data_IF_690042402877
#
_entry.id   IF_690042402877
#
_cell.length_a   1.000
_cell.length_b   1.000
_cell.length_c   1.000
_cell.angle_alpha   90.00
_cell.angle_beta   90.00
_cell.angle_gamma   90.00
#
_symmetry.space_group_name_H-M   'P 1'
#
loop_
_entity.id
_entity.type
_entity.pdbx_description
1 polymer ?
#
# COMPACT_ATOMS: atom_id res chain seq x y z
N UNK A 1 44.91 0.02 -20.38
CA UNK A 1 44.28 0.71 -19.79
C UNK A 1 42.73 0.40 -19.60
N UNK A 2 42.88 -0.09 -18.16
CA UNK A 2 41.37 -1.25 -17.60
C UNK A 2 40.97 -0.15 -16.46
N UNK A 3 39.57 -0.70 -17.26
CA UNK A 3 37.96 -0.08 -16.38
C UNK A 3 38.13 -0.43 -15.55
N UNK A 4 38.43 0.27 -14.24
CA UNK A 4 38.11 0.36 -12.49
C UNK A 4 36.55 -0.15 -12.77
N UNK A 5 36.17 -1.86 -12.17
CA UNK A 5 34.92 -2.15 -12.15
C UNK A 5 34.62 -1.28 -10.22
N UNK A 6 34.12 -0.54 -10.14
CA UNK A 6 33.63 0.20 -9.02
C UNK A 6 33.03 -0.83 -7.94
N UNK A 7 33.42 -1.56 -7.27
CA UNK A 7 32.50 -2.15 -6.34
C UNK A 7 32.23 -1.73 -5.66
N UNK A 8 30.76 -0.50 -5.57
CA UNK A 8 29.91 -0.01 -4.70
C UNK A 8 29.58 -1.01 -3.69
N UNK A 9 30.18 -0.64 -2.70
CA UNK A 9 30.20 -1.99 -1.30
C UNK A 9 28.33 -1.85 -1.04
N UNK A 10 28.18 -2.86 -1.59
CA UNK A 10 26.52 -3.69 -1.10
C UNK A 10 26.82 -3.55 0.42
N UNK A 11 26.94 -2.95 1.01
CA UNK A 11 26.64 -3.02 2.26
C UNK A 11 25.90 -2.05 3.04
N UNK A 12 24.73 -1.55 2.63
CA UNK A 12 23.16 -0.69 3.28
C UNK A 12 22.06 -0.95 2.47
N UNK A 13 21.51 -1.54 1.53
CA UNK A 13 20.20 -2.25 1.20
C UNK A 13 19.85 -3.35 2.43
N UNK A 14 19.28 -2.38 3.18
CA UNK A 14 18.46 -2.78 4.26
C UNK A 14 17.51 -3.31 3.56
N UNK A 15 17.24 -4.51 3.55
CA UNK A 15 16.31 -5.52 3.01
C UNK A 15 14.73 -4.66 3.35
N UNK A 16 14.19 -3.79 2.61
CA UNK A 16 13.40 -2.61 3.15
C UNK A 16 12.37 -3.76 2.88
N UNK A 17 12.22 -4.69 3.50
CA UNK A 17 10.60 -5.50 4.07
C UNK A 17 10.27 -4.59 5.21
N UNK A 18 9.02 -3.74 4.93
CA UNK A 18 8.66 -2.87 5.97
C UNK A 18 8.38 -4.00 6.57
N UNK A 19 7.62 -3.88 7.75
CA UNK A 19 7.51 -4.41 9.21
C UNK A 19 5.74 -4.84 9.00
N UNK A 20 5.45 -4.23 7.75
CA UNK A 20 3.71 -4.10 7.29
C UNK A 20 4.32 -5.08 6.01
N UNK A 21 4.66 -5.39 5.25
CA UNK A 21 5.14 -6.20 4.07
C UNK A 21 4.01 -7.01 3.86
N UNK A 22 3.66 -7.91 4.63
CA UNK A 22 2.65 -9.08 4.39
C UNK A 22 2.19 -8.62 4.72
N UNK A 23 1.46 -7.97 5.47
CA UNK A 23 -0.42 -7.56 5.33
C UNK A 23 -0.54 -6.57 4.35
N UNK A 24 0.32 -5.90 3.61
CA UNK A 24 0.40 -5.19 2.06
C UNK A 24 -0.34 -6.51 1.38
N UNK A 25 0.68 -7.14 1.18
CA UNK A 25 0.88 -8.31 0.17
C UNK A 25 -0.69 -9.03 0.51
N UNK A 26 -1.74 -9.40 1.58
CA UNK A 26 -2.61 -9.76 1.57
C UNK A 26 -3.95 -8.70 1.77
N UNK A 27 -3.52 -7.88 1.61
CA UNK A 27 -4.76 -6.38 1.47
C UNK A 27 -4.59 -6.59 0.07
N UNK A 28 -3.12 -6.25 -0.59
CA UNK A 28 -3.34 -5.89 -2.44
C UNK A 28 -4.11 -7.36 -2.79
N UNK A 29 -4.12 -8.99 -2.51
CA UNK A 29 -4.30 -9.92 -3.04
C UNK A 29 -5.60 -9.47 -2.86
N UNK A 30 -6.00 -9.65 -2.11
CA UNK A 30 -7.76 -9.42 -1.67
C UNK A 30 -8.18 -8.24 -2.79
N UNK A 31 -7.95 -6.90 -2.47
CA UNK A 31 -8.18 -6.14 -3.50
C UNK A 31 -7.85 -6.39 -4.75
N UNK A 32 -7.10 -6.81 -5.33
CA UNK A 32 -7.25 -6.85 -6.73
C UNK A 32 -8.27 -8.06 -7.01
N UNK A 33 -8.26 -9.01 -6.26
CA UNK A 33 -9.58 -10.05 -6.79
C UNK A 33 -10.73 -9.30 -6.91
N UNK A 34 -11.30 -8.35 -5.52
CA UNK A 34 -12.25 -7.50 -5.55
C UNK A 34 -12.65 -6.64 -6.59
N UNK A 35 -11.58 -6.16 -7.24
CA UNK A 35 -11.29 -5.45 -8.41
C UNK A 35 -11.85 -5.70 -9.64
N UNK A 36 -11.16 -7.00 -10.02
CA UNK A 36 -11.57 -7.50 -10.69
C UNK A 36 -13.03 -8.18 -11.12
N UNK A 37 -13.39 -8.78 -10.09
CA UNK A 37 -14.55 -9.93 -10.24
C UNK A 37 -15.88 -8.55 -9.63
N UNK A 38 -15.69 -7.65 -8.65
CA UNK A 38 -17.17 -7.13 -8.28
C UNK A 38 -16.70 -5.28 -8.95
N UNK A 39 -15.90 -4.79 -8.54
CA UNK A 39 -15.88 -3.25 -9.03
C UNK A 39 -15.85 -3.25 -10.86
N UNK A 40 -15.17 -3.96 -11.39
CA UNK A 40 -14.99 -3.76 -12.84
C UNK A 40 -16.52 -4.49 -13.21
N UNK A 41 -17.20 -5.41 -12.51
CA UNK A 41 -18.98 -5.68 -13.07
C UNK A 41 -19.91 -4.76 -12.16
N UNK A 42 -19.20 -3.57 -11.72
CA UNK A 42 -20.54 -3.24 -10.82
C UNK A 42 -21.15 -2.87 -9.64
N UNK A 43 -20.43 -3.84 -9.08
CA UNK A 43 -20.61 -4.25 -7.80
C UNK A 43 -19.37 -3.67 -6.68
N UNK A 44 -20.01 -2.70 -5.94
CA UNK A 44 -19.01 -1.34 -4.96
C UNK A 44 -19.26 -2.16 -3.94
N UNK A 45 -19.47 -3.76 -3.22
CA UNK A 45 -19.73 -3.88 -1.94
C UNK A 45 -18.48 -3.39 -1.09
N UNK A 46 -17.95 -2.72 -0.06
CA UNK A 46 -17.18 -2.21 0.74
C UNK A 46 -16.51 -3.17 1.35
N UNK A 47 -17.31 -4.37 1.95
CA UNK A 47 -17.26 -4.84 3.01
C UNK A 47 -15.81 -6.17 2.84
N UNK A 48 -15.66 -6.83 1.84
CA UNK A 48 -14.61 -7.75 1.20
C UNK A 48 -12.88 -8.07 1.90
N UNK A 49 -13.11 -6.86 1.83
CA UNK A 49 -11.36 -6.46 1.99
C UNK A 49 -11.14 -5.53 3.36
N UNK A 50 -12.11 -5.09 4.34
CA UNK A 50 -12.14 -4.58 5.38
C UNK A 50 -10.84 -5.10 6.13
N UNK A 51 -11.21 -6.46 6.55
CA UNK A 51 -10.81 -6.86 7.61
C UNK A 51 -8.92 -7.10 7.26
N UNK A 52 -8.54 -7.46 6.46
CA UNK A 52 -6.87 -7.02 5.21
C UNK A 52 -6.67 -5.93 6.06
N UNK A 53 -7.71 -4.66 5.15
CA UNK A 53 -7.08 -3.24 4.97
C UNK A 53 -6.90 -2.59 7.02
N UNK A 54 -7.95 -3.11 7.70
CA UNK A 54 -7.35 -2.83 8.83
C UNK A 54 -6.40 -3.00 10.21
N UNK A 55 -6.04 -4.41 9.41
CA UNK A 55 -4.49 -5.38 10.33
C UNK A 55 -3.08 -4.50 8.97
N UNK A 56 -3.42 -4.29 7.85
CA UNK A 56 -2.42 -3.51 7.40
C UNK A 56 -2.77 -1.86 7.75
N UNK A 57 -3.27 -1.32 8.20
CA UNK A 57 -3.53 0.19 8.58
C UNK A 57 -3.07 -0.14 10.14
N UNK A 58 -3.47 -1.05 10.97
CA UNK A 58 -3.21 -0.97 12.37
C UNK A 58 -1.31 -0.88 12.38
N UNK A 59 -0.65 -1.80 11.34
CA UNK A 59 0.65 -1.95 10.94
C UNK A 59 1.61 -0.67 10.39
N UNK A 60 0.79 0.16 9.96
CA UNK A 60 1.10 0.70 9.24
C UNK A 60 1.53 2.95 10.13
N UNK A 61 0.11 2.26 11.26
CA UNK A 61 0.01 3.37 12.51
C UNK A 61 1.29 3.40 13.45
N UNK A 62 1.43 2.15 13.54
CA UNK A 62 2.35 1.73 14.74
C UNK A 62 3.54 1.93 13.84
N UNK A 63 4.06 1.73 12.71
CA UNK A 63 5.03 1.39 12.43
C UNK A 63 5.89 2.60 10.99
N UNK A 64 4.57 3.82 10.75
CA UNK A 64 5.18 5.28 10.10
C UNK A 64 5.94 6.13 10.74
N UNK A 65 7.54 5.94 10.38
CA UNK A 65 8.00 6.96 10.79
C UNK A 65 7.44 8.67 10.26
N UNK A 66 6.96 8.46 9.42
CA UNK A 66 6.49 10.19 8.61
C UNK A 66 4.66 10.13 9.67
N UNK A 67 5.04 11.29 10.48
CA UNK A 67 3.65 12.02 11.14
C UNK A 67 2.40 12.34 10.12
N UNK A 68 2.98 13.09 8.47
CA UNK A 68 2.38 13.45 7.93
C UNK A 68 1.42 11.90 7.16
N UNK A 69 2.43 11.16 7.21
CA UNK A 69 1.48 9.65 6.61
C UNK A 69 0.94 8.90 7.51
N UNK A 70 0.97 8.82 9.28
CA UNK A 70 0.29 8.42 9.59
C UNK A 70 -1.36 9.23 9.91
N UNK A 71 -0.48 10.67 9.59
CA UNK A 71 -2.20 11.89 10.06
C UNK A 71 -2.69 11.47 8.54
N UNK A 72 -2.31 10.80 7.69
CA UNK A 72 -3.46 10.25 6.16
C UNK A 72 -4.14 9.10 6.66
N UNK A 73 -3.61 8.26 7.14
CA UNK A 73 -4.57 6.88 7.63
C UNK A 73 -5.52 7.43 8.93
N UNK A 74 -5.39 8.16 9.85
CA UNK A 74 -6.01 8.77 10.84
C UNK A 74 -7.46 9.59 10.46
N UNK A 75 -7.23 10.64 9.60
CA UNK A 75 -8.10 11.10 8.81
C UNK A 75 -8.49 10.23 7.42
N UNK A 76 -9.79 10.21 7.60
CA UNK A 76 -10.89 8.94 6.97
C UNK A 76 -10.75 9.23 5.82
N UNK A 77 -9.89 8.35 5.42
CA UNK A 77 -9.59 8.75 3.84
C UNK A 77 -10.82 8.53 3.19
N UNK A 78 -11.13 9.52 1.82
CA UNK A 78 -11.78 9.91 0.52
C UNK A 78 -13.22 11.21 1.69
N UNK A 79 -12.27 12.70 1.68
CA UNK A 79 -12.80 13.68 1.05
C UNK A 79 -12.48 14.01 -0.34
N UNK A 80 -11.96 13.79 -1.02
CA UNK A 80 -11.09 14.29 -2.42
C UNK A 80 -10.75 13.13 -3.11
N UNK A 81 -11.27 12.38 -3.57
CA UNK A 81 -11.52 11.58 -4.96
C UNK A 81 -12.64 12.48 -5.75
N UNK A 82 -12.20 13.32 -6.39
CA UNK A 82 -13.15 14.15 -7.72
C UNK A 82 -13.34 13.10 -8.50
N UNK A 83 -14.96 12.64 -8.67
CA UNK A 83 -15.43 11.12 -10.19
C UNK A 83 -14.88 11.49 -10.92
N UNK A 84 -14.70 10.33 -11.91
CA UNK A 84 -13.79 10.33 -13.11
C UNK A 84 -14.51 11.22 -14.22
N UNK A 85 -13.98 12.71 -14.49
CA UNK A 85 -14.48 13.43 -15.49
C UNK A 85 -15.09 12.79 -16.64
N UNK A 86 -16.10 12.04 -17.22
CA UNK A 86 -16.87 11.99 -18.45
C UNK A 86 -16.89 13.41 -18.90
N UNK A 87 -16.05 13.17 -20.03
CA UNK A 87 -16.22 14.32 -21.33
C UNK A 87 -15.22 13.28 -22.42
#
# INVERSE_FOLDING_TARGET
>A
MGFLKDRRNASNTKTTTSPCADLRTAYNNCFNRWYSDKFLKGVWDKEECVAEWEKYRDCLSKHLPDKNLSKFLEDEGVKRIPSPISE
#
